data_IF_137711316179
#
_entry.id   IF_137711316179
#
_cell.length_a   1.000
_cell.length_b   1.000
_cell.length_c   1.000
_cell.angle_alpha   90.00
_cell.angle_beta   90.00
_cell.angle_gamma   90.00
#
_symmetry.space_group_name_H-M   'P 1'
#
loop_
_entity.id
_entity.type
_entity.pdbx_description
1 polymer ?
#
# COMPACT_ATOMS: atom_id res chain seq x y z
N UNK A 1 -7.49 -4.93 -10.18
CA UNK A 1 -6.60 -5.00 -9.21
C UNK A 1 -7.34 -5.29 -8.02
N UNK A 2 -7.19 -4.37 -7.19
CA UNK A 2 -7.57 -4.67 -5.46
C UNK A 2 -9.08 -4.74 -5.61
N UNK A 3 -9.80 -4.63 -6.34
CA UNK A 3 -11.45 -5.20 -6.30
C UNK A 3 -11.51 -6.77 -6.79
N UNK A 4 -10.16 -7.04 -7.40
CA UNK A 4 -10.70 -8.64 -7.20
C UNK A 4 -10.55 -9.23 -5.89
N UNK A 5 -9.75 -8.79 -4.77
CA UNK A 5 -8.77 -9.31 -3.87
C UNK A 5 -10.33 -10.11 -2.99
N UNK A 6 -11.50 -8.94 -2.80
CA UNK A 6 -12.71 -9.59 -2.39
C UNK A 6 -13.65 -7.96 -1.71
N UNK A 7 -14.64 -8.02 -0.76
CA UNK A 7 -15.17 -7.15 -0.18
C UNK A 7 -14.58 -6.18 0.88
N UNK A 8 -14.26 -5.29 0.40
CA UNK A 8 -13.39 -3.67 1.51
C UNK A 8 -13.71 -2.65 0.98
N UNK A 9 -13.90 -1.58 1.80
CA UNK A 9 -14.24 -0.05 1.74
C UNK A 9 -12.86 0.28 1.29
N UNK A 10 -13.84 1.39 0.21
CA UNK A 10 -12.81 2.09 -0.74
C UNK A 10 -12.85 3.60 0.37
N UNK A 11 -11.73 4.34 0.74
CA UNK A 11 -11.93 5.57 1.54
C UNK A 11 -11.11 6.61 0.56
N UNK A 12 -12.01 7.68 0.06
CA UNK A 12 -11.16 8.59 -0.85
C UNK A 12 -10.85 9.74 0.11
N UNK A 13 -10.12 10.36 0.22
CA UNK A 13 -9.91 11.58 0.81
C UNK A 13 -9.21 12.56 0.71
N UNK A 14 -9.08 14.07 0.90
CA UNK A 14 -7.89 14.58 0.27
C UNK A 14 -6.56 14.36 0.21
N UNK A 15 -6.08 13.83 1.05
CA UNK A 15 -4.85 13.03 1.06
C UNK A 15 -4.28 11.80 0.28
N UNK A 16 -5.33 10.94 -0.11
CA UNK A 16 -4.97 9.34 -0.13
C UNK A 16 -6.55 9.04 -0.66
N UNK A 17 -6.45 7.58 -1.06
CA UNK A 17 -6.74 6.72 -1.39
C UNK A 17 -6.51 5.47 -0.29
N UNK A 18 -7.78 5.18 0.39
CA UNK A 18 -7.59 3.84 1.32
C UNK A 18 -8.04 2.62 0.98
N UNK A 19 -8.00 1.60 0.99
CA UNK A 19 -8.66 0.42 0.89
C UNK A 19 -8.75 -0.41 2.51
N UNK A 20 -9.89 -0.84 2.93
CA UNK A 20 -9.62 -1.37 3.96
C UNK A 20 -10.79 -1.90 4.54
N UNK A 21 -10.61 -3.07 5.47
CA UNK A 21 -11.70 -4.30 5.98
C UNK A 21 -11.93 -3.72 7.29
N UNK A 22 -11.88 -4.82 8.22
CA UNK A 22 -11.69 -4.62 9.47
C UNK A 22 -10.20 -3.26 10.10
N UNK A 23 -9.86 -3.72 9.24
CA UNK A 23 -8.20 -2.75 9.51
C UNK A 23 -8.03 -2.12 7.99
N UNK A 24 -7.52 -0.71 7.86
CA UNK A 24 -6.62 -0.49 6.50
C UNK A 24 -5.38 -1.38 6.20
N UNK A 25 -5.23 -1.83 4.65
CA UNK A 25 -4.32 -2.32 4.58
C UNK A 25 -3.75 -1.95 3.04
N UNK A 26 -3.62 -0.97 2.74
CA UNK A 26 -3.74 -0.98 1.26
C UNK A 26 -3.78 0.81 1.26
N UNK A 27 -2.79 1.89 0.70
CA UNK A 27 -2.79 3.50 1.11
C UNK A 27 -2.17 4.05 -0.66
N UNK A 28 -2.96 4.96 -1.38
CA UNK A 28 -2.48 5.27 -2.42
C UNK A 28 -2.48 6.89 -1.98
N UNK A 29 -1.49 7.56 -2.18
CA UNK A 29 -1.20 8.92 -1.90
C UNK A 29 -0.38 9.63 -2.79
N UNK A 30 -0.70 10.84 -3.55
CA UNK A 30 0.85 11.59 -4.08
C UNK A 30 1.13 12.12 -3.53
N UNK A 31 2.47 11.64 -3.73
CA UNK A 31 4.10 12.91 -2.78
C UNK A 31 4.51 14.29 -2.86
N UNK A 32 4.23 14.23 -4.70
CA UNK A 32 3.78 15.49 -4.65
C UNK A 32 3.17 16.72 -4.33
N UNK A 33 1.80 16.23 -3.87
CA UNK A 33 0.82 17.25 -3.46
C UNK A 33 2.03 17.61 -1.32
N UNK A 34 2.66 16.65 -1.08
CA UNK A 34 3.34 17.31 0.32
C UNK A 34 4.84 17.38 0.22
N UNK A 35 5.33 16.69 -0.39
CA UNK A 35 6.70 16.63 -0.80
C UNK A 35 6.72 16.99 -2.31
N UNK A 36 8.61 18.22 -2.44
CA UNK A 36 9.12 17.58 -3.61
C UNK A 36 9.46 16.62 -4.63
N UNK A 37 8.48 15.75 -5.22
CA UNK A 37 8.90 14.44 -5.96
C UNK A 37 8.33 14.11 -7.14
N UNK A 38 8.46 14.14 -8.34
CA UNK A 38 8.28 13.31 -9.21
C UNK A 38 7.21 12.04 -9.40
N UNK A 39 7.37 11.35 -8.59
CA UNK A 39 7.16 10.39 -8.28
C UNK A 39 5.47 10.45 -8.29
N UNK A 40 4.67 9.76 -9.24
CA UNK A 40 3.34 9.91 -9.61
C UNK A 40 2.56 9.54 -8.15
N UNK A 41 2.74 8.37 -7.76
CA UNK A 41 1.91 7.59 -6.59
C UNK A 41 2.39 6.48 -5.65
N UNK A 42 2.46 7.19 -4.34
CA UNK A 42 3.08 5.73 -3.42
C UNK A 42 2.09 4.87 -2.90
N UNK A 43 2.46 3.87 -2.88
CA UNK A 43 1.14 2.64 -2.30
C UNK A 43 1.74 2.16 -1.03
N UNK A 44 1.59 2.41 -0.41
CA UNK A 44 1.45 2.16 1.26
C UNK A 44 1.10 0.87 1.10
N UNK A 45 1.73 -0.60 2.19
CA UNK A 45 0.76 -1.74 2.41
C UNK A 45 0.75 -1.97 3.70
N UNK A 46 0.31 -2.30 4.17
CA UNK A 46 0.42 -2.90 6.11
C UNK A 46 0.45 -4.69 5.97
N UNK A 47 1.64 -4.62 6.53
CA UNK A 47 1.75 -6.49 6.56
C UNK A 47 2.08 -6.73 8.12
N UNK A 48 1.82 -8.18 8.43
CA UNK A 48 2.19 -8.31 10.07
C UNK A 48 3.57 -9.11 10.00
N UNK A 49 4.74 -8.32 9.13
CA UNK A 49 5.67 -8.90 9.16
C UNK A 49 5.97 -7.82 8.16
N UNK A 50 7.91 -7.77 8.94
CA UNK A 50 8.98 -6.86 7.91
C UNK A 50 8.94 -7.88 6.41
N UNK A 51 9.18 -7.15 5.54
CA UNK A 51 9.08 -7.88 3.98
C UNK A 51 10.61 -6.65 3.29
N UNK A 52 11.55 -7.76 3.43
CA UNK A 52 12.91 -7.07 3.04
C UNK A 52 12.58 -7.19 1.61
N UNK A 53 12.13 -6.24 0.92
CA UNK A 53 12.15 -6.19 -0.41
C UNK A 53 12.68 -5.12 -0.98
N UNK A 54 13.96 -4.94 -2.28
CA UNK A 54 14.75 -3.59 -3.08
C UNK A 54 13.45 -2.81 -3.83
N UNK A 55 12.38 -2.88 -3.59
CA UNK A 55 11.31 -2.53 -4.36
C UNK A 55 10.65 -1.13 -3.25
N UNK A 56 10.67 -1.59 -2.02
CA UNK A 56 10.25 -0.70 -1.40
C UNK A 56 11.47 0.55 -0.53
N UNK A 57 11.01 1.68 -1.16
CA UNK A 57 11.75 2.59 -0.96
C UNK A 57 12.07 2.71 0.84
N UNK A 58 10.76 2.79 1.33
CA UNK A 58 11.09 2.58 2.86
C UNK A 58 9.87 1.74 3.31
N UNK A 59 10.69 0.77 4.89
CA UNK A 59 10.01 -0.02 5.33
C UNK A 59 9.91 0.53 6.93
N UNK A 60 8.90 0.44 7.57
CA UNK A 60 8.77 1.20 8.56
C UNK A 60 7.29 0.45 9.76
N UNK A 61 8.11 0.02 11.05
CA UNK A 61 7.12 -0.60 12.02
C UNK A 61 6.14 0.33 13.22
N UNK A 62 5.35 0.27 12.77
CA UNK A 62 4.72 2.29 13.22
C UNK A 62 4.09 1.62 15.00
N UNK A 63 3.59 0.36 14.60
CA UNK A 63 2.97 -0.21 15.87
C UNK A 63 3.27 -2.06 15.81
N UNK A 64 2.79 -2.50 17.61
CA UNK A 64 3.22 -4.13 17.08
C UNK A 64 2.22 -4.74 16.03
N UNK A 65 3.00 -5.83 15.40
CA UNK A 65 2.06 -6.45 14.18
C UNK A 65 1.38 -5.67 13.03
N UNK A 66 1.87 -4.77 13.00
CA UNK A 66 1.94 -3.62 11.42
C UNK A 66 3.20 -3.30 11.09
N UNK A 67 3.46 -4.37 10.00
CA UNK A 67 4.67 -3.23 9.36
C UNK A 67 4.27 -2.08 7.91
N UNK A 68 4.63 -1.26 7.72
CA UNK A 68 4.44 -0.35 6.56
C UNK A 68 5.61 -0.30 5.58
N UNK A 69 5.00 -0.90 4.54
CA UNK A 69 5.74 -1.18 3.23
C UNK A 69 5.63 0.21 1.78
N UNK A 70 6.36 0.76 1.80
CA UNK A 70 5.98 2.56 0.73
C UNK A 70 7.20 1.88 -0.38
N UNK A 71 6.29 1.79 -1.37
CA UNK A 71 6.81 1.50 -2.94
C UNK A 71 6.18 2.90 -4.12
N UNK A 72 7.26 3.15 -3.86
CA UNK A 72 6.73 4.29 -5.73
C UNK A 72 6.58 3.35 -6.51
N UNK A 73 5.44 4.30 -7.18
CA UNK A 73 4.80 3.61 -8.54
C UNK A 73 5.14 4.96 -9.59
N UNK A 74 6.10 4.59 -10.20
CA UNK A 74 6.65 5.54 -11.58
C UNK A 74 5.21 5.18 -12.67
N UNK A 75 4.83 3.82 -12.92
CA UNK A 75 4.21 3.55 -14.13
C UNK A 75 3.28 2.14 -13.74
N UNK A 76 2.42 1.98 -14.56
CA UNK A 76 1.35 0.87 -14.24
C UNK A 76 1.65 -0.39 -13.86
N UNK A 77 2.57 -0.80 -15.05
CA UNK A 77 3.54 -1.86 -15.34
C UNK A 77 4.24 -2.65 -14.01
N UNK A 78 4.41 -1.72 -13.11
CA UNK A 78 5.18 -1.77 -11.70
C UNK A 78 4.14 -2.78 -10.71
N UNK A 79 2.73 -2.83 -11.45
CA UNK A 79 1.50 -3.65 -10.55
C UNK A 79 1.50 -4.82 -11.56
N UNK A 80 2.40 -5.27 -10.94
CA UNK A 80 2.83 -7.01 -11.16
C UNK A 80 2.21 -7.86 -10.32
N UNK A 81 2.66 -9.33 -10.75
CA UNK A 81 1.80 -10.64 -9.93
C UNK A 81 3.27 -10.55 -8.62
N UNK A 82 4.30 -9.59 -8.61
CA UNK A 82 4.45 -9.69 -6.92
C UNK A 82 3.60 -8.38 -5.88
N UNK A 83 3.66 -7.20 -6.59
CA UNK A 83 2.76 -6.70 -5.89
C UNK A 83 1.10 -6.93 -5.77
N UNK A 84 0.27 -7.41 -6.53
CA UNK A 84 -0.13 -8.59 -6.49
C UNK A 84 -0.57 -9.56 -5.42
N UNK A 85 0.53 -10.47 -5.09
CA UNK A 85 0.38 -11.17 -3.88
C UNK A 85 1.00 -10.11 -2.35
N UNK A 86 1.77 -9.08 -2.40
CA UNK A 86 1.51 -8.45 -1.62
C UNK A 86 0.54 -7.84 -0.66
N UNK A 87 -0.52 -7.41 -1.76
CA UNK A 87 -2.06 -6.52 -1.77
C UNK A 87 -2.41 -7.81 -0.90
N UNK A 88 -2.58 -8.89 -1.49
CA UNK A 88 -3.50 -10.01 -1.31
C UNK A 88 -3.29 -10.50 0.28
N UNK A 89 -1.41 -10.75 0.57
CA UNK A 89 -1.43 -10.91 1.89
C UNK A 89 -1.52 -9.47 3.02
N UNK A 90 -1.86 -8.57 2.62
CA UNK A 90 -2.07 -7.31 3.26
C UNK A 90 -3.67 -7.22 3.65
N UNK A 91 -4.27 -7.78 2.61
CA UNK A 91 -5.90 -8.00 2.24
C UNK A 91 -5.98 -8.62 3.37
N UNK A 92 -5.49 -10.04 3.56
CA UNK A 92 -5.65 -10.74 4.45
C UNK A 92 -5.49 -10.34 5.85
N UNK A 93 -4.47 -10.00 6.21
CA UNK A 93 -3.75 -9.65 7.55
C UNK A 93 -5.25 -8.64 7.98
N UNK A 94 -5.75 -7.95 6.98
CA UNK A 94 -6.81 -6.74 7.69
C UNK A 94 -8.55 -7.02 8.27
N UNK A 95 -8.37 -8.79 8.29
CA UNK A 95 -9.36 -9.08 9.15
C UNK A 95 -10.67 -9.01 8.24
#
# INVERSE_FOLDING_TARGET
>A
MASALGPMEVRVSKSQVSFRRRHGFAFLWRPGTYVKSSVPVVLSLALPYELPSPRFKQIVHPSPGIWMHHLELLESSQLDAEVEHWMREAYGAAG
#
